data_IF_858842730460
#
_entry.id   IF_858842730460
#
_cell.length_a   1.000
_cell.length_b   1.000
_cell.length_c   1.000
_cell.angle_alpha   90.00
_cell.angle_beta   90.00
_cell.angle_gamma   90.00
#
_symmetry.space_group_name_H-M   'P 1'
#
loop_
_entity.id
_entity.type
_entity.pdbx_description
1 polymer ?
#
# COMPACT_ATOMS: atom_id res chain seq x y z
N UNK A 1 -4.16 13.09 0.76
CA UNK A 1 -3.33 12.70 1.29
C UNK A 1 -4.12 12.05 2.87
N UNK A 2 -3.74 10.68 2.75
CA UNK A 2 -3.94 9.80 4.15
C UNK A 2 -3.03 9.44 5.12
N UNK A 3 -3.29 9.95 6.18
CA UNK A 3 -2.26 9.20 7.24
C UNK A 3 -2.11 7.65 7.86
N UNK A 4 -1.18 7.19 7.62
CA UNK A 4 -0.75 5.62 7.93
C UNK A 4 -0.49 4.87 8.56
N UNK A 5 -0.79 6.03 9.97
CA UNK A 5 0.04 5.53 11.25
C UNK A 5 0.31 3.69 11.63
N UNK A 6 -0.63 3.22 10.88
CA UNK A 6 -0.38 1.76 11.20
C UNK A 6 -0.76 0.25 10.29
N UNK A 7 -0.17 -0.50 10.45
CA UNK A 7 -0.90 -1.59 9.33
C UNK A 7 -2.08 -1.74 9.16
N UNK A 8 -2.86 -1.95 10.00
CA UNK A 8 -4.46 -1.62 9.63
C UNK A 8 -4.91 -0.61 8.99
N UNK A 9 -4.62 0.93 9.22
CA UNK A 9 -4.49 1.73 8.79
C UNK A 9 -4.25 1.75 7.21
N UNK A 10 -3.19 1.19 6.95
CA UNK A 10 -2.48 1.02 5.25
C UNK A 10 -3.83 -0.15 4.40
N UNK A 11 -4.17 -0.94 5.41
CA UNK A 11 -4.77 -2.17 4.88
C UNK A 11 -6.16 -1.54 4.65
N UNK A 12 -6.63 -1.03 5.49
CA UNK A 12 -8.11 -0.33 5.05
C UNK A 12 -8.33 0.85 3.89
N UNK A 13 -7.08 1.65 3.85
CA UNK A 13 -7.03 2.01 2.94
C UNK A 13 -6.97 1.66 1.40
N UNK A 14 -6.21 0.50 1.45
CA UNK A 14 -5.78 -0.26 0.38
C UNK A 14 -7.18 -0.86 -0.03
N UNK A 15 -7.99 -1.43 0.50
CA UNK A 15 -9.67 -2.14 0.19
C UNK A 15 -10.51 -1.10 -0.04
N UNK A 16 -9.83 0.33 0.29
CA UNK A 16 -11.40 1.37 0.27
C UNK A 16 -11.24 1.60 -1.51
N UNK A 17 -9.54 1.96 -1.30
CA UNK A 17 -9.13 2.54 -3.07
C UNK A 17 -9.33 1.61 -4.01
N UNK A 18 -9.11 -0.21 -3.65
CA UNK A 18 -9.63 -0.85 -4.49
C UNK A 18 -10.66 -1.20 -4.76
N UNK A 19 -11.74 -0.99 -4.09
CA UNK A 19 -13.04 -0.92 -3.86
C UNK A 19 -13.64 0.16 -5.10
N UNK A 20 -12.78 1.58 -4.40
CA UNK A 20 -13.69 2.51 -5.49
C UNK A 20 -13.41 2.26 -6.98
N UNK A 21 -11.99 1.43 -7.16
CA UNK A 21 -11.55 1.61 -8.85
C UNK A 21 -12.07 -0.14 -9.11
N UNK A 22 -12.94 -0.78 -8.49
CA UNK A 22 -13.81 -1.56 -9.13
C UNK A 22 -12.99 -2.53 -9.09
N UNK A 23 -11.70 -3.37 -8.26
CA UNK A 23 -11.41 -4.29 -8.40
C UNK A 23 -11.65 -5.37 -7.74
N UNK A 24 -11.82 -6.40 -7.79
CA UNK A 24 -11.31 -7.61 -6.74
C UNK A 24 -9.74 -8.32 -6.61
N UNK A 25 -9.53 -8.46 -5.30
CA UNK A 25 -8.57 -8.54 -4.51
C UNK A 25 -7.36 -9.35 -6.23
N UNK A 26 -8.00 -10.68 -6.25
CA UNK A 26 -6.84 -11.18 -7.79
C UNK A 26 -6.87 -10.07 -8.73
N UNK A 27 -8.05 -9.33 -9.27
CA UNK A 27 -7.37 -8.45 -9.74
C UNK A 27 -6.43 -7.26 -9.48
N UNK A 28 -6.42 -6.93 -8.86
CA UNK A 28 -5.20 -5.88 -7.89
C UNK A 28 -3.84 -6.48 -7.57
N UNK A 29 -4.02 -8.13 -7.23
CA UNK A 29 -2.58 -8.48 -7.21
C UNK A 29 -1.76 -8.85 -8.53
N UNK A 30 -2.84 -9.17 -9.86
CA UNK A 30 -2.44 -9.33 -11.01
C UNK A 30 -1.72 -7.68 -11.55
N UNK A 31 -2.22 -6.46 -11.48
CA UNK A 31 -1.77 -5.30 -11.99
C UNK A 31 -0.82 -5.17 -11.04
N UNK A 32 -0.71 -5.57 -9.88
CA UNK A 32 0.87 -5.21 -8.95
C UNK A 32 1.71 -5.86 -9.32
N UNK A 33 1.57 -7.12 -9.64
CA UNK A 33 2.22 -8.19 -10.06
C UNK A 33 3.00 -9.15 -8.83
N UNK A 34 2.15 -8.93 -7.43
CA UNK A 34 2.34 -9.75 -6.26
C UNK A 34 1.19 -10.80 -6.51
N UNK A 35 1.42 -11.89 -5.39
CA UNK A 35 0.45 -12.89 -4.99
C UNK A 35 -0.76 -12.40 -4.55
N UNK A 36 -2.21 -13.11 -4.74
CA UNK A 36 -3.01 -12.62 -4.41
C UNK A 36 -3.43 -12.74 -2.70
N UNK A 37 -2.68 -13.82 -2.30
CA UNK A 37 -2.29 -13.65 -0.66
C UNK A 37 -1.40 -12.63 -0.12
N UNK A 38 -0.79 -12.15 -1.11
CA UNK A 38 -0.49 -10.61 -0.34
C UNK A 38 -0.81 -9.91 -0.22
N UNK A 39 -2.24 -9.63 -1.30
CA UNK A 39 -3.17 -8.63 -1.18
C UNK A 39 -4.22 -8.38 0.12
N UNK A 40 -4.57 -10.14 0.20
CA UNK A 40 -5.38 -10.52 1.53
C UNK A 40 -4.96 -10.03 2.50
N UNK A 41 -3.75 -9.88 3.02
CA UNK A 41 -2.76 -9.78 4.08
C UNK A 41 -2.83 -8.38 4.37
N UNK A 42 -2.32 -7.78 3.32
CA UNK A 42 -2.28 -6.33 3.36
C UNK A 42 -3.42 -5.84 4.03
N UNK A 43 -4.45 -6.04 3.29
CA UNK A 43 -6.09 -5.31 3.53
C UNK A 43 -6.86 -5.76 5.25
N UNK A 44 -5.94 -7.15 5.29
CA UNK A 44 -6.11 -7.74 6.41
C UNK A 44 -4.95 -7.03 7.63
N UNK A 45 -4.52 -5.79 7.24
CA UNK A 45 -3.31 -5.26 8.39
C UNK A 45 -1.98 -6.05 8.92
N UNK A 46 -1.75 -6.84 8.28
CA UNK A 46 -0.85 -7.63 8.38
C UNK A 46 0.38 -6.95 8.82
N UNK A 47 0.79 -6.54 9.72
CA UNK A 47 1.98 -5.88 10.20
C UNK A 47 3.66 -6.38 9.02
N UNK A 48 3.87 -7.61 8.94
CA UNK A 48 5.34 -8.14 8.63
C UNK A 48 5.12 -8.01 7.15
N UNK A 49 4.72 -7.58 6.43
CA UNK A 49 4.78 -7.01 4.67
C UNK A 49 6.20 -6.59 4.23
N UNK A 50 6.25 -7.02 2.87
CA UNK A 50 7.33 -7.27 2.07
C UNK A 50 7.01 -5.44 1.53
N UNK A 51 8.01 -4.40 2.29
CA UNK A 51 8.03 -3.04 1.41
C UNK A 51 7.85 -3.05 -0.34
N UNK A 52 8.67 -3.55 -0.85
CA UNK A 52 8.83 -3.30 -1.94
C UNK A 52 7.59 -3.75 -2.66
N UNK A 53 6.85 -4.94 -2.29
CA UNK A 53 5.40 -5.50 -2.42
C UNK A 53 4.59 -4.47 -2.54
N UNK A 54 4.26 -3.74 -1.21
CA UNK A 54 3.65 -2.65 -0.48
C UNK A 54 3.61 -1.78 -1.88
N UNK A 55 4.82 -1.22 -1.86
CA UNK A 55 4.97 0.16 -2.83
C UNK A 55 4.77 -0.44 -4.50
N UNK A 56 4.63 -1.57 -4.78
CA UNK A 56 3.91 -2.32 -5.83
C UNK A 56 2.15 -1.78 -6.23
N UNK A 57 1.99 -2.24 -4.61
CA UNK A 57 0.36 -2.30 -5.02
C UNK A 57 0.00 -0.99 -4.95
N UNK A 58 0.53 -0.31 -4.09
CA UNK A 58 0.15 1.24 -3.93
C UNK A 58 -0.08 2.10 -4.87
N UNK A 59 1.27 1.51 -6.23
CA UNK A 59 1.10 2.14 -7.61
C UNK A 59 0.25 1.71 -8.30
N UNK A 60 -0.25 0.57 -8.53
CA UNK A 60 -1.31 -0.17 -9.16
C UNK A 60 -2.42 0.38 -8.38
N UNK A 61 -2.77 0.99 -7.92
CA UNK A 61 -4.00 2.37 -6.86
C UNK A 61 -3.97 3.31 -7.53
N UNK A 62 -3.40 3.70 -8.13
CA UNK A 62 -2.59 5.07 -8.36
C UNK A 62 -2.10 5.85 -7.53
N UNK A 63 -1.27 5.44 -6.05
CA UNK A 63 -0.57 6.17 -5.21
C UNK A 63 0.45 6.41 -5.38
N UNK A 64 0.87 6.75 -4.05
CA UNK A 64 2.62 6.86 -3.56
C UNK A 64 2.86 6.96 -2.37
N UNK A 65 3.65 6.25 -1.77
CA UNK A 65 4.36 6.56 -0.37
C UNK A 65 4.92 7.76 -0.10
N UNK A 66 4.66 8.46 0.72
CA UNK A 66 5.00 9.92 1.29
C UNK A 66 5.94 9.55 2.55
N UNK A 67 6.71 9.95 2.82
CA UNK A 67 7.29 10.53 4.45
C UNK A 67 7.34 11.50 4.73
N UNK A 68 6.60 12.13 5.95
CA UNK A 68 7.04 13.37 6.08
C UNK A 68 7.28 13.55 7.78
N UNK A 69 7.66 14.50 8.11
CA UNK A 69 8.33 14.63 9.96
C UNK A 69 9.86 14.42 9.55
N UNK A 70 10.40 13.70 8.85
CA UNK A 70 11.82 13.21 9.00
C UNK A 70 12.63 14.00 9.00
N UNK A 71 13.74 14.50 9.55
CA UNK A 71 14.80 15.42 9.22
C UNK A 71 15.75 14.96 7.63
N UNK A 72 15.68 16.44 7.01
CA UNK A 72 15.74 15.99 5.60
C UNK A 72 17.74 16.36 5.44
N UNK A 73 18.49 15.62 6.23
CA UNK A 73 19.90 15.64 5.74
C UNK A 73 20.21 15.22 4.58
N UNK A 74 19.40 14.18 4.04
CA UNK A 74 19.75 13.95 2.57
C UNK A 74 19.75 14.88 1.40
N UNK A 75 19.21 16.09 1.47
CA UNK A 75 18.60 17.53 1.28
C UNK A 75 20.08 17.96 1.11
N UNK A 76 21.13 18.25 2.35
CA UNK A 76 21.74 19.25 2.17
C UNK A 76 23.52 17.72 2.14
N UNK A 77 23.03 16.99 1.73
CA UNK A 77 23.97 15.89 1.05
C UNK A 77 24.37 16.26 -0.39
#
# INVERSE_FOLDING_TARGET
MIALPTPAALGTATRAARKQLGLTQPQLALASGVGVRFVVEMEAGKPTLRLEHVLRVLHALGGSLVVEGLPSASEGA
#
